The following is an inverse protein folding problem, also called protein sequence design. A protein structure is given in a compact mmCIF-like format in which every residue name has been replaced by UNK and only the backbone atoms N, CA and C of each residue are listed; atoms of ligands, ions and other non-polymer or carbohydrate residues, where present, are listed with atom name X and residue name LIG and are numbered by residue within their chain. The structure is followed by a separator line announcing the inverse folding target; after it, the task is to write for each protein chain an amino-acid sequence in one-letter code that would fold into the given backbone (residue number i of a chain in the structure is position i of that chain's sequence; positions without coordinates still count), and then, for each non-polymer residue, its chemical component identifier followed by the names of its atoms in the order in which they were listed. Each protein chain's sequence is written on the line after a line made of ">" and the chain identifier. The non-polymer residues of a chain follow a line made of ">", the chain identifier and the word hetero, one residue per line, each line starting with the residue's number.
data_IF_302296653057
#
_entry.id   IF_302296653057
#
_cell.length_a   1.000
_cell.length_b   1.000
_cell.length_c   1.000
_cell.angle_alpha   90.00
_cell.angle_beta   90.00
_cell.angle_gamma   90.00
#
_symmetry.space_group_name_H-M   'P 1'
#
loop_
_entity.id
_entity.type
_entity.pdbx_description
1 polymer ?
#
# COMPACT_ATOMS: atom_id res chain seq x y z
N UNK A 1 -0.85 9.10 -16.03
CA UNK A 1 0.01 8.08 -16.32
C UNK A 1 0.04 7.40 -14.55
N UNK A 2 -0.23 6.36 -13.91
CA UNK A 2 -0.23 6.25 -12.91
C UNK A 2 0.87 4.81 -12.21
N UNK A 3 1.65 5.13 -10.68
CA UNK A 3 3.11 4.89 -10.52
C UNK A 3 2.26 4.25 -9.39
N UNK A 4 2.93 2.76 -9.24
CA UNK A 4 3.37 1.68 -8.11
C UNK A 4 4.44 1.52 -7.40
N UNK A 5 4.62 2.59 -6.51
CA UNK A 5 5.89 2.04 -5.84
C UNK A 5 6.12 0.73 -4.77
N UNK A 6 6.37 -0.08 -5.36
CA UNK A 6 6.71 -1.46 -4.67
C UNK A 6 7.31 -1.24 -2.92
N UNK A 7 7.20 -1.83 -2.57
CA UNK A 7 7.83 -2.57 -1.31
C UNK A 7 7.39 -1.48 0.43
N UNK A 8 6.09 -0.95 -0.39
CA UNK A 8 5.57 0.00 1.20
C UNK A 8 6.19 1.39 0.33
N UNK A 9 6.83 1.66 -0.46
CA UNK A 9 7.29 2.82 -1.23
C UNK A 9 8.89 2.89 -0.37
N UNK A 10 9.40 1.70 0.22
CA UNK A 10 10.65 1.63 0.98
C UNK A 10 11.02 3.09 2.03
N UNK A 11 11.72 3.82 1.86
CA UNK A 11 11.95 4.74 2.77
C UNK A 11 10.80 6.04 2.34
N UNK A 12 9.80 6.03 1.69
CA UNK A 12 9.46 6.70 1.59
C UNK A 12 8.11 7.30 2.97
N UNK A 13 7.43 6.20 3.16
CA UNK A 13 6.41 6.63 4.79
C UNK A 13 7.22 7.61 5.75
N UNK A 14 8.86 6.77 5.52
CA UNK A 14 9.29 7.02 6.73
C UNK A 14 9.74 8.80 6.74
N UNK A 15 10.34 9.05 5.67
CA UNK A 15 10.79 10.40 5.05
C UNK A 15 9.50 11.05 4.86
N UNK A 16 8.41 10.66 4.69
CA UNK A 16 6.74 11.77 4.44
C UNK A 16 7.12 12.70 5.02
N UNK A 17 7.85 13.70 6.14
CA UNK A 17 7.67 14.67 6.42
C UNK A 17 8.94 15.46 5.72
N UNK A 18 9.73 14.90 5.29
CA UNK A 18 11.01 16.04 4.36
C UNK A 18 10.04 16.06 2.96
N UNK A 19 8.84 15.01 2.38
CA UNK A 19 8.55 15.10 0.88
C UNK A 19 7.60 16.24 0.78
N UNK A 20 6.94 16.54 2.30
CA UNK A 20 5.97 17.10 2.49
C UNK A 20 6.52 18.53 2.38
N UNK A 21 7.99 18.81 2.83
CA UNK A 21 8.58 20.13 2.69
C UNK A 21 8.92 20.53 1.45
N UNK A 22 9.12 19.76 1.07
CA UNK A 22 9.83 19.81 -0.24
C UNK A 22 8.82 20.01 -1.47
N UNK A 23 7.47 19.80 -1.18
CA UNK A 23 6.69 20.63 -1.80
C UNK A 23 6.03 21.34 -1.72
N UNK A 24 6.17 22.26 -0.23
CA UNK A 24 6.07 23.48 -0.13
C UNK A 24 6.79 24.41 -0.44
N UNK A 25 8.59 23.78 -0.39
CA UNK A 25 9.51 24.84 -1.25
C UNK A 25 9.72 25.20 -2.50
N UNK A 26 8.45 24.28 -3.38
CA UNK A 26 8.58 23.92 -4.45
C UNK A 26 7.11 24.51 -4.93
N UNK A 27 6.51 25.32 -3.73
CA UNK A 27 5.04 25.91 -4.26
C UNK A 27 4.08 25.10 -4.81
N UNK A 28 4.12 23.51 -4.72
CA UNK A 28 3.34 22.93 -5.24
C UNK A 28 2.09 22.49 -4.28
N UNK A 29 0.95 22.52 -4.48
CA UNK A 29 -0.46 21.65 -3.71
C UNK A 29 0.29 20.76 -2.56
N UNK A 30 -1.13 20.63 -1.35
CA UNK A 30 -0.80 19.69 -0.55
C UNK A 30 -0.44 18.11 -1.52
N UNK A 31 0.49 17.49 -0.74
CA UNK A 31 0.88 16.08 -1.64
C UNK A 31 -0.72 15.24 -2.31
N UNK A 32 -1.71 15.25 -1.46
CA UNK A 32 -2.68 14.19 -1.60
C UNK A 32 -3.75 14.81 -3.16
N UNK A 33 -3.25 16.44 -3.36
CA UNK A 33 -3.87 16.70 -4.31
C UNK A 33 -2.93 17.44 -5.50
N UNK A 34 -1.55 17.36 -5.60
CA UNK A 34 -0.54 16.77 -6.13
C UNK A 34 -0.33 15.41 -6.27
N UNK A 35 0.92 14.77 -5.77
CA UNK A 35 1.75 13.38 -6.14
C UNK A 35 0.87 12.65 -5.59
N UNK A 36 0.22 12.20 -5.11
CA UNK A 36 -1.04 11.37 -4.98
C UNK A 36 -1.90 10.83 -5.27
N UNK A 37 -2.35 11.68 -6.66
CA UNK A 37 -3.03 11.16 -7.37
C UNK A 37 -3.03 10.36 -8.21
N UNK A 38 -1.64 10.22 -8.81
CA UNK A 38 -0.85 9.04 -9.46
C UNK A 38 0.13 8.05 -8.57
N UNK A 39 0.49 8.48 -7.64
CA UNK A 39 1.23 7.57 -7.04
C UNK A 39 0.59 7.03 -5.94
N UNK A 40 0.71 5.06 -5.95
CA UNK A 40 0.12 4.21 -5.54
C UNK A 40 1.68 3.29 -4.63
N UNK A 41 1.25 2.82 -3.14
CA UNK A 41 1.82 1.98 -2.81
C UNK A 41 1.37 0.85 -2.42
N UNK A 42 2.35 -0.77 -2.94
CA UNK A 42 1.54 -1.79 -2.46
C UNK A 42 2.22 -1.99 -0.90
N UNK A 43 1.60 -3.14 -0.16
CA UNK A 43 1.93 -3.98 1.13
C UNK A 43 2.83 -4.92 1.06
N UNK A 44 3.90 -5.04 0.09
CA UNK A 44 5.08 -6.08 0.21
C UNK A 44 5.98 -5.66 1.54
N UNK A 45 5.49 -5.36 3.00
CA UNK A 45 6.50 -4.76 4.14
C UNK A 45 6.21 -6.55 5.10
N UNK A 46 7.21 -6.83 5.18
CA UNK A 46 7.65 -8.52 5.85
C UNK A 46 6.77 -7.72 7.38
N UNK A 47 6.79 -6.78 8.11
CA UNK A 47 6.99 -7.16 9.62
C UNK A 47 5.68 -6.08 9.88
N UNK A 48 4.77 -6.24 10.89
CA UNK A 48 3.77 -5.35 11.39
C UNK A 48 4.09 -3.56 11.64
N UNK A 49 5.69 -3.18 12.22
CA UNK A 49 5.82 -1.79 12.41
C UNK A 49 6.02 -1.29 11.15
N UNK A 50 6.25 -1.70 10.04
CA UNK A 50 6.28 -0.88 8.82
C UNK A 50 5.38 -1.21 8.06
N UNK A 51 3.85 -1.88 8.08
CA UNK A 51 2.39 -1.73 7.47
C UNK A 51 1.81 -0.89 8.62
N UNK A 52 2.07 -1.10 10.12
CA UNK A 52 1.54 0.67 10.61
C UNK A 52 1.87 1.48 10.06
N UNK A 53 3.52 2.07 9.95
CA UNK A 53 4.11 3.28 9.30
C UNK A 53 3.17 3.60 8.15
N UNK A 54 3.01 2.66 7.48
CA UNK A 54 2.63 2.58 5.65
C UNK A 54 0.91 2.92 6.41
N UNK A 55 0.10 2.58 6.73
CA UNK A 55 -1.46 2.59 7.35
C UNK A 55 -1.25 4.19 7.97
N UNK A 56 -0.67 4.47 8.93
CA UNK A 56 -0.60 6.00 9.57
C UNK A 56 -0.25 6.60 8.34
N UNK A 57 0.90 7.35 7.86
CA UNK A 57 1.34 8.09 6.95
C UNK A 57 0.51 8.06 5.84
N UNK A 58 0.49 7.16 4.64
CA UNK A 58 -0.55 6.72 3.25
C UNK A 58 -1.38 6.84 3.53
N UNK A 59 -2.17 7.97 3.10
CA UNK A 59 -3.51 7.78 3.03
C UNK A 59 -4.25 6.10 1.99
N UNK A 60 -5.36 5.60 2.91
CA UNK A 60 -5.54 4.24 2.32
C UNK A 60 -5.79 4.25 0.93
N UNK A 61 -6.68 4.97 0.84
CA UNK A 61 -6.59 5.21 -0.57
C UNK A 61 -5.65 4.75 -1.78
N UNK A 62 -4.88 5.10 -1.62
CA UNK A 62 -3.04 4.82 -2.55
C UNK A 62 -2.35 3.52 -2.27
N UNK A 63 -3.03 2.91 -1.14
CA UNK A 63 -2.25 1.35 -0.45
C UNK A 63 -3.08 0.25 -1.17
N UNK A 64 -1.96 -0.58 -1.76
CA UNK A 64 -2.73 -1.92 -2.58
C UNK A 64 -2.27 -3.18 -2.44
N UNK A 65 -3.11 -4.22 -1.94
CA UNK A 65 -2.45 -5.21 -1.43
C UNK A 65 -1.71 -6.08 -2.54
N UNK A 66 -0.23 -6.46 -2.03
CA UNK A 66 0.35 -7.21 -2.55
C UNK A 66 1.25 -7.76 -1.74
N UNK A 67 1.65 -9.55 -2.09
CA UNK A 67 2.23 -9.99 -0.98
C UNK A 67 3.73 -10.57 -1.31
N UNK A 68 3.38 -10.20 -2.91
CA UNK A 68 5.04 -10.34 -3.59
C UNK A 68 5.43 -12.46 -3.80
N UNK A 69 4.63 -13.11 -3.80
CA UNK A 69 4.84 -14.70 -3.65
C UNK A 69 5.56 -15.21 -4.84
N UNK A 70 6.34 -13.83 -6.00
CA UNK A 70 7.14 -14.78 -6.25
C UNK A 70 8.42 -13.71 -6.06
N UNK A 71 9.54 -14.56 -5.70
CA UNK A 71 11.28 -13.63 -5.43
C UNK A 71 11.49 -13.11 -4.42
N UNK A 72 10.50 -13.13 -3.36
CA UNK A 72 10.62 -12.53 -2.19
C UNK A 72 11.67 -13.64 -0.78
N UNK A 73 11.45 -12.95 -0.05
CA UNK A 73 12.04 -13.79 1.10
C UNK A 73 11.04 -14.71 1.27
N UNK A 74 11.40 -16.17 1.39
CA UNK A 74 10.49 -17.58 1.00
C UNK A 74 11.17 -18.08 2.83
N UNK A 75 9.88 -19.04 3.30
CA UNK A 75 10.78 -19.51 4.47
C UNK A 75 9.38 -18.88 5.83
N UNK A 76 9.99 -19.59 6.81
CA UNK A 76 9.20 -18.79 8.43
C UNK A 76 10.00 -18.35 8.92
N UNK A 77 9.67 -17.20 9.59
CA UNK A 77 9.94 -16.39 10.22
C UNK A 77 10.00 -16.78 11.61
N UNK A 78 11.29 -17.00 12.42
CA UNK A 78 11.12 -17.41 13.50
C UNK A 78 10.99 -16.60 14.62
N UNK A 79 10.69 -15.38 14.52
CA UNK A 79 9.76 -14.45 15.84
C UNK A 79 8.80 -14.53 15.50
N UNK A 80 7.89 -14.55 14.37
CA UNK A 80 6.49 -14.25 14.73
C UNK A 80 5.96 -16.52 14.34
N UNK A 81 7.08 -17.54 14.09
CA UNK A 81 6.55 -18.46 13.14
C UNK A 81 5.45 -18.94 11.95
N UNK A 82 5.22 -17.43 11.40
CA UNK A 82 4.35 -17.16 9.96
C UNK A 82 5.27 -17.06 9.14
N UNK A 83 4.72 -17.72 7.41
CA UNK A 83 5.78 -16.95 6.47
C UNK A 83 5.89 -15.74 6.09
N UNK A 84 6.72 -15.40 5.52
CA UNK A 84 7.49 -13.56 5.57
C UNK A 84 6.25 -12.80 4.59
N UNK A 85 6.02 -14.03 3.48
CA UNK A 85 5.12 -13.41 2.74
C UNK A 85 4.16 -13.52 3.18
N UNK A 86 3.39 -13.29 3.88
CA UNK A 86 2.08 -13.97 4.84
C UNK A 86 1.85 -12.26 4.99
N UNK A 87 1.62 -11.50 3.70
CA UNK A 87 1.56 -10.00 4.34
C UNK A 87 -0.35 -9.78 4.50
N UNK A 88 -1.06 -11.03 4.27
CA UNK A 88 -2.15 -9.86 4.56
C UNK A 88 -2.60 -10.02 6.14
N UNK A 89 -2.11 -10.76 7.09
CA UNK A 89 -1.93 -10.50 8.04
C UNK A 89 -1.61 -9.33 8.93
N UNK A 90 -0.59 -9.17 8.10
CA UNK A 90 -0.59 -7.92 8.93
C UNK A 90 -1.23 -6.29 8.58
N UNK A 91 -2.36 -6.66 7.44
CA UNK A 91 -2.99 -5.69 7.21
C UNK A 91 -4.29 -6.07 7.81
N UNK A 92 -4.25 -7.44 8.15
CA UNK A 92 -5.67 -7.65 9.39
C UNK A 92 -5.08 -6.79 10.63
N UNK A 93 -4.35 -7.24 11.38
CA UNK A 93 -3.72 -6.78 12.03
C UNK A 93 -3.50 -4.77 12.29
N UNK A 94 -3.46 -4.63 11.81
CA UNK A 94 -3.40 -3.02 11.29
C UNK A 94 -4.62 -1.90 11.72
N UNK A 95 -4.29 -1.10 12.21
CA UNK A 95 -5.32 -0.75 13.10
C UNK A 95 -6.18 0.55 12.54
N UNK A 96 -7.14 0.03 11.39
CA UNK A 96 -7.64 0.48 10.39
C UNK A 96 -8.92 -0.13 10.30
N UNK A 97 -10.02 0.81 9.85
CA UNK A 97 -11.28 -0.06 10.13
C UNK A 97 -12.02 -1.03 9.09
N UNK A 98 -12.86 -1.86 9.36
CA UNK A 98 -13.32 -2.84 8.08
C UNK A 98 -13.67 -2.36 6.34
N UNK A 99 -14.08 -1.00 6.48
CA UNK A 99 -13.84 -0.66 5.22
C UNK A 99 -12.84 0.15 4.04
N UNK A 100 -11.74 0.72 5.34
CA UNK A 100 -10.15 0.72 4.75
C UNK A 100 -9.73 -0.42 4.54
N UNK A 101 -9.46 -1.53 5.40
CA UNK A 101 -9.20 -2.95 4.68
C UNK A 101 -9.25 -3.33 3.93
N UNK A 102 -11.21 -3.67 3.25
CA UNK A 102 -11.36 -3.72 1.95
C UNK A 102 -11.29 -2.30 0.76
N UNK A 103 -10.67 -1.45 1.22
CA UNK A 103 -10.09 -0.46 -0.21
C UNK A 103 -8.85 -1.51 -0.24
N UNK A 104 -8.04 -1.38 0.62
CA UNK A 104 -6.36 -2.06 0.62
C UNK A 104 -6.63 -3.64 -0.06
N UNK A 105 -7.55 -4.53 0.53
CA UNK A 105 -7.57 -5.59 0.02
C UNK A 105 -8.23 -5.77 -1.99
N UNK A 106 -9.03 -4.85 -2.40
CA UNK A 106 -9.69 -4.92 -3.29
C UNK A 106 -9.88 -3.64 -3.89
N UNK A 107 -10.86 -2.89 -3.37
CA UNK A 107 -11.40 -1.56 -4.31
C UNK A 107 -10.57 -0.86 -4.55
N UNK A 108 -9.27 -0.21 -4.01
CA UNK A 108 -8.49 0.25 -4.70
C UNK A 108 -7.80 -0.02 -6.14
N UNK A 109 -7.49 -1.46 -6.24
CA UNK A 109 -7.15 -2.35 -7.09
C UNK A 109 -8.06 -1.80 -7.92
N UNK A 110 -9.18 -2.02 -7.94
CA UNK A 110 -10.15 -2.40 -9.07
C UNK A 110 -9.76 -0.80 -9.76
N UNK A 111 -10.28 0.47 -8.62
CA UNK A 111 -10.42 1.92 -9.29
C UNK A 111 -8.92 2.11 -10.28
N UNK A 112 -7.50 1.54 -9.60
CA UNK A 112 -6.41 1.70 -10.13
C UNK A 112 -6.40 1.30 -11.30
N UNK A 113 -7.05 -0.02 -11.53
CA UNK A 113 -6.69 -0.68 -13.05
C UNK A 113 -8.14 -1.14 -13.37
N UNK A 114 -8.11 -0.10 -13.92
CA UNK A 114 -9.88 -0.28 -14.73
C UNK A 114 -9.94 -1.33 -15.68
N UNK A 115 -8.96 -2.17 -16.69
CA UNK A 115 -9.00 -3.41 -16.99
C UNK A 115 -9.60 -4.40 -16.22
N UNK A 116 -9.24 -4.73 -15.04
CA UNK A 116 -8.93 -5.65 -14.03
C UNK A 116 -10.52 -5.30 -13.71
N UNK A 117 -10.86 -4.60 -12.82
CA UNK A 117 -12.66 -4.42 -12.75
C UNK A 117 -13.28 -4.56 -13.86
N UNK A 118 -13.27 -4.39 -15.02
CA UNK A 118 -14.13 -4.68 -16.18
C UNK A 118 -14.00 -5.79 -16.37
N UNK A 119 -12.60 -6.86 -16.13
CA UNK A 119 -12.86 -8.10 -16.44
C UNK A 119 -13.63 -9.33 -15.53
N UNK A 120 -13.26 -8.43 -14.13
CA UNK A 120 -14.15 -9.54 -13.13
C UNK A 120 -15.34 -9.01 -12.99
N UNK A 121 -16.04 -8.14 -13.30
CA UNK A 121 -17.15 -7.62 -13.64
C UNK A 121 -17.71 -8.29 -14.41
N UNK A 122 -17.24 -8.53 -15.23
CA UNK A 122 -17.87 -9.69 -16.47
C UNK A 122 -17.83 -10.86 -16.17
N UNK A 123 -17.03 -11.81 -15.12
CA UNK A 123 -17.34 -12.57 -14.20
C UNK A 123 -18.30 -12.68 -12.82
N UNK A 124 -19.13 -11.61 -13.03
CA UNK A 124 -19.78 -11.69 -11.81
C UNK A 124 -19.82 -11.44 -10.53
N UNK A 125 -18.31 -10.79 -10.49
CA UNK A 125 -17.24 -10.55 -9.37
C UNK A 125 -16.93 -8.72 -9.03
#
# INVERSE_FOLDING_TARGET
>A
MKFLIPHGGGAVPYHWGRFRGLAQEMKKPLLKDHLLKNIFFDTCVYHQPGIDLLTRVIPVDNILFASEMIGAVKGIDPETGNYYDDTKRYIEAAAINPEQRHQIFEANARRVFARLDRALKAKGK
#
